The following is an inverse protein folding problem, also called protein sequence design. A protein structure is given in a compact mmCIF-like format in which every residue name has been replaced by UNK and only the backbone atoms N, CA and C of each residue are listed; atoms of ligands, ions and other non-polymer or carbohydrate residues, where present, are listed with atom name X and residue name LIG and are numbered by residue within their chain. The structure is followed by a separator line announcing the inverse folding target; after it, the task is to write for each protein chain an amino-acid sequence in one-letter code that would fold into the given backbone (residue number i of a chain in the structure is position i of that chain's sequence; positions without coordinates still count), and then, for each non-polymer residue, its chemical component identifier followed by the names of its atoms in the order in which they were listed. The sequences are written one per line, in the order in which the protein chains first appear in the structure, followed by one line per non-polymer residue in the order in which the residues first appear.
data_IF_424461742679
#
_entry.id   IF_424461742679
#
_cell.length_a   1.000
_cell.length_b   1.000
_cell.length_c   1.000
_cell.angle_alpha   90.00
_cell.angle_beta   90.00
_cell.angle_gamma   90.00
#
_symmetry.space_group_name_H-M   'P 1'
#
loop_
_entity.id
_entity.type
_entity.pdbx_description
1 polymer ?
#
# COMPACT_ATOMS: atom_id res chain seq x y z
N UNK A 1 16.33 5.49 -14.41
CA UNK A 1 16.51 7.18 -14.24
C UNK A 1 16.34 7.55 -13.13
N UNK A 2 16.84 8.49 -12.54
CA UNK A 2 16.07 9.07 -11.33
C UNK A 2 14.51 10.22 -11.71
N UNK A 3 13.50 9.86 -11.05
CA UNK A 3 12.38 10.66 -11.10
C UNK A 3 12.80 11.46 -10.04
N UNK A 4 11.56 12.68 -10.41
CA UNK A 4 11.41 13.66 -9.35
C UNK A 4 9.73 13.59 -8.79
N UNK A 5 10.04 13.89 -7.70
CA UNK A 5 8.46 13.79 -6.50
C UNK A 5 8.72 14.99 -6.15
N UNK A 6 7.15 15.37 -5.84
CA UNK A 6 7.13 16.76 -4.78
C UNK A 6 5.84 15.83 -3.77
N UNK A 7 6.23 15.95 -2.47
CA UNK A 7 5.22 15.35 -1.52
C UNK A 7 5.22 16.48 -0.83
N UNK A 8 3.40 17.27 -1.18
CA UNK A 8 2.69 18.00 -0.50
C UNK A 8 1.86 17.64 1.11
N UNK A 9 3.14 17.94 2.29
CA UNK A 9 2.23 17.25 3.85
C UNK A 9 3.33 15.96 3.57
N UNK A 10 4.20 16.60 4.89
CA UNK A 10 4.93 15.78 5.63
C UNK A 10 4.85 15.39 6.80
N UNK A 11 3.39 14.80 7.30
CA UNK A 11 3.04 13.70 8.04
C UNK A 11 3.62 12.56 7.76
N UNK A 12 3.18 11.42 8.85
CA UNK A 12 3.78 10.46 9.14
C UNK A 12 3.43 9.80 8.12
N UNK A 13 2.94 9.27 6.71
CA UNK A 13 2.52 8.83 5.72
C UNK A 13 3.40 9.38 4.40
N UNK A 14 3.58 10.99 4.32
CA UNK A 14 4.03 11.68 3.47
C UNK A 14 5.45 11.98 4.19
N UNK A 15 5.97 12.09 4.76
CA UNK A 15 7.70 11.84 5.52
C UNK A 15 7.93 10.54 5.27
N UNK A 16 7.48 9.41 5.50
CA UNK A 16 7.65 7.56 4.82
C UNK A 16 7.85 7.92 3.89
N UNK A 17 7.05 8.45 2.74
CA UNK A 17 6.91 8.30 1.16
C UNK A 17 8.29 8.78 1.07
N UNK A 18 8.30 10.28 1.63
CA UNK A 18 9.82 10.65 1.24
C UNK A 18 10.80 10.19 0.86
N UNK A 19 10.82 9.21 2.27
CA UNK A 19 12.11 8.98 2.95
C UNK A 19 12.61 7.65 1.45
N UNK A 20 11.65 6.90 1.71
CA UNK A 20 11.86 5.82 0.52
C UNK A 20 11.83 5.95 -0.96
N UNK A 21 11.22 7.18 -1.35
CA UNK A 21 11.36 7.77 -2.81
C UNK A 21 13.71 8.20 -2.43
N UNK A 22 13.55 8.85 -1.37
CA UNK A 22 15.22 8.98 -1.45
C UNK A 22 15.98 7.55 -1.65
N UNK A 23 15.72 6.81 -0.57
CA UNK A 23 16.38 5.33 -0.48
C UNK A 23 16.18 5.09 -2.04
N UNK A 24 15.44 5.14 -2.91
CA UNK A 24 15.57 4.53 -4.43
C UNK A 24 16.25 5.93 -5.40
N UNK A 25 17.07 6.67 -4.67
CA UNK A 25 17.92 7.61 -5.52
C UNK A 25 17.17 8.68 -6.44
N UNK A 26 15.81 8.68 -5.99
CA UNK A 26 15.07 9.35 -6.76
C UNK A 26 15.10 11.09 -6.19
N UNK A 27 15.01 12.32 -6.93
CA UNK A 27 14.82 13.36 -6.71
C UNK A 27 13.67 14.17 -5.68
N UNK A 28 13.54 14.68 -4.73
CA UNK A 28 12.28 15.09 -4.17
C UNK A 28 12.48 15.84 -3.26
N UNK A 29 11.42 16.59 -3.50
CA UNK A 29 10.77 17.58 -2.71
C UNK A 29 9.77 17.61 -1.77
N UNK A 30 9.84 17.73 -0.48
CA UNK A 30 9.06 17.91 0.65
C UNK A 30 8.50 19.06 1.12
N UNK A 31 7.27 19.64 0.69
CA UNK A 31 6.20 20.86 1.62
C UNK A 31 5.65 20.40 2.59
N UNK A 32 5.84 21.18 3.71
CA UNK A 32 4.98 21.25 4.90
C UNK A 32 4.81 22.77 5.80
N UNK A 33 3.51 23.41 6.29
CA UNK A 33 3.26 24.60 6.56
C UNK A 33 4.05 23.97 8.08
N UNK A 34 4.55 23.19 8.89
CA UNK A 34 5.36 22.59 10.17
C UNK A 34 6.69 22.88 9.90
N UNK A 35 7.47 24.00 10.31
CA UNK A 35 8.69 23.94 10.36
C UNK A 35 9.52 22.87 10.57
N UNK A 36 8.84 22.49 11.74
CA UNK A 36 9.61 20.85 12.24
C UNK A 36 9.34 19.88 11.60
N UNK A 37 8.43 19.61 11.29
CA UNK A 37 8.61 18.77 9.78
C UNK A 37 9.56 18.92 8.88
N UNK A 38 9.32 20.14 8.26
CA UNK A 38 10.12 20.60 7.37
C UNK A 38 11.89 20.52 7.38
N UNK A 39 12.27 20.13 8.82
CA UNK A 39 13.11 20.42 9.62
C UNK A 39 14.27 19.03 9.91
N UNK A 40 13.26 17.68 9.73
CA UNK A 40 13.13 16.83 10.26
C UNK A 40 13.97 16.16 9.42
N UNK A 41 13.13 16.99 8.00
CA UNK A 41 13.69 16.40 6.59
C UNK A 41 14.79 16.93 5.62
N UNK A 42 15.45 18.26 6.24
CA UNK A 42 16.15 18.96 5.49
C UNK A 42 17.14 17.90 5.07
N UNK A 43 17.97 17.71 5.77
CA UNK A 43 19.20 16.94 5.33
C UNK A 43 19.04 15.45 4.24
N UNK A 44 18.04 14.81 4.18
CA UNK A 44 17.41 14.06 3.96
C UNK A 44 17.00 14.46 2.13
N UNK A 45 16.29 15.54 2.13
CA UNK A 45 15.09 15.63 0.96
C UNK A 45 16.67 16.69 0.16
N UNK A 46 16.26 16.36 -1.42
CA UNK A 46 16.95 17.35 -2.01
C UNK A 46 16.21 18.96 -1.96
N UNK A 47 15.27 19.17 -1.59
CA UNK A 47 14.32 19.89 -1.66
C UNK A 47 13.74 20.35 -0.32
N UNK A 48 13.60 21.26 0.83
CA UNK A 48 12.33 20.58 1.81
C UNK A 48 11.96 22.65 1.93
N UNK A 49 10.71 22.71 1.60
CA UNK A 49 10.10 24.01 1.78
C UNK A 49 8.99 24.23 2.90
N UNK A 50 9.04 25.33 3.47
CA UNK A 50 7.57 25.65 4.29
C UNK A 50 6.48 26.31 3.60
N UNK A 51 5.68 26.13 3.14
CA UNK A 51 4.78 26.87 2.97
C UNK A 51 3.17 26.14 3.45
N UNK A 52 1.99 27.04 3.18
CA UNK A 52 0.56 26.56 3.42
C UNK A 52 0.40 25.91 1.79
N UNK A 53 -0.02 25.43 1.87
CA UNK A 53 -0.67 23.95 1.15
C UNK A 53 -1.82 24.43 0.46
N UNK A 54 -2.71 25.63 0.86
CA UNK A 54 -3.89 26.19 0.34
C UNK A 54 -3.71 27.54 -0.01
N UNK A 55 -2.14 28.06 0.38
CA UNK A 55 -1.79 29.04 -0.65
C UNK A 55 -1.28 28.81 -2.52
N UNK A 56 -2.38 29.36 -2.99
CA UNK A 56 -2.15 28.87 -4.26
C UNK A 56 -1.12 29.59 -5.13
N UNK A 57 -0.04 30.99 -4.43
CA UNK A 57 0.74 31.18 -4.76
C UNK A 57 2.19 30.61 -4.46
N UNK A 58 1.99 30.33 -3.13
CA UNK A 58 3.25 29.60 -2.51
C UNK A 58 3.33 28.15 -3.28
N UNK A 59 2.32 27.32 -3.59
CA UNK A 59 2.58 26.27 -4.69
C UNK A 59 2.69 26.80 -6.14
N UNK A 60 2.07 27.65 -6.36
CA UNK A 60 3.09 28.29 -7.76
C UNK A 60 4.60 28.34 -7.89
N UNK A 61 5.77 28.74 -7.37
CA UNK A 61 6.57 29.61 -6.70
C UNK A 61 7.40 27.61 -6.93
N UNK A 62 6.98 26.82 -6.64
CA UNK A 62 7.43 25.12 -6.89
C UNK A 62 7.33 24.29 -7.94
N UNK A 63 6.94 25.01 -8.94
CA UNK A 63 6.91 24.36 -9.84
C UNK A 63 6.73 22.78 -10.27
N UNK A 64 5.64 22.91 -10.10
CA UNK A 64 4.70 21.52 -9.88
C UNK A 64 4.70 20.67 -10.81
N UNK A 65 4.71 21.33 -12.15
CA UNK A 65 4.32 20.74 -13.40
C UNK A 65 5.83 20.25 -14.07
N UNK A 66 6.79 20.56 -13.30
CA UNK A 66 8.21 20.19 -13.57
C UNK A 66 8.56 18.41 -12.75
N UNK A 67 7.78 18.21 -12.07
CA UNK A 67 7.89 16.55 -11.30
C UNK A 67 6.77 15.76 -12.05
N UNK A 68 7.30 14.92 -12.14
CA UNK A 68 6.97 13.48 -12.91
C UNK A 68 5.54 13.07 -11.75
N UNK A 69 5.40 13.05 -10.22
CA UNK A 69 4.41 12.78 -9.60
C UNK A 69 4.35 13.66 -8.48
N UNK A 70 3.20 14.16 -7.90
CA UNK A 70 2.89 14.98 -6.85
C UNK A 70 1.89 14.29 -6.04
N UNK A 71 2.47 13.87 -4.65
CA UNK A 71 1.51 13.21 -3.74
C UNK A 71 1.39 14.11 -2.69
N UNK A 72 -0.29 14.51 -2.50
CA UNK A 72 -0.92 15.61 -1.26
C UNK A 72 -1.55 14.54 -0.12
N UNK A 73 -0.84 14.98 1.22
CA UNK A 73 -1.12 14.02 2.56
C UNK A 73 -1.30 15.39 3.11
N UNK A 74 -2.62 15.93 3.13
CA UNK A 74 -2.61 16.94 3.90
C UNK A 74 -3.20 16.04 5.30
N UNK A 75 -3.20 16.57 6.51
CA UNK A 75 -3.61 15.46 7.43
C UNK A 75 -5.16 15.75 7.52
N UNK A 76 -5.87 15.53 8.59
CA UNK A 76 -7.46 15.25 8.76
C UNK A 76 -8.37 16.49 7.92
N UNK A 77 -7.61 17.56 7.47
CA UNK A 77 -8.85 18.71 6.99
C UNK A 77 -8.45 18.09 5.16
N UNK A 78 -9.84 17.69 5.36
CA UNK A 78 -10.22 17.30 4.06
C UNK A 78 -10.73 19.09 3.60
N UNK A 79 -10.97 19.94 3.78
CA UNK A 79 -10.96 21.12 2.97
C UNK A 79 -9.71 21.64 2.36
N UNK A 80 -8.19 21.64 3.00
CA UNK A 80 -7.19 21.85 3.09
C UNK A 80 -6.50 20.81 1.69
N UNK A 81 -6.97 19.57 2.06
CA UNK A 81 -6.23 18.83 0.48
C UNK A 81 -7.43 18.70 -0.39
N UNK A 82 -8.30 19.09 -0.23
CA UNK A 82 -8.96 19.36 -1.43
C UNK A 82 -8.80 20.68 -2.14
N UNK A 83 -9.08 21.63 -1.33
CA UNK A 83 -8.01 22.71 -2.11
C UNK A 83 -6.81 22.79 -2.25
N UNK A 84 -6.18 22.15 -2.08
CA UNK A 84 -4.56 21.66 -2.62
C UNK A 84 -4.68 20.96 -3.68
N UNK A 85 -5.61 19.83 -3.71
CA UNK A 85 -5.78 18.89 -5.14
C UNK A 85 -6.12 20.24 -5.89
N UNK A 86 -6.99 21.40 -5.94
CA UNK A 86 -7.46 21.60 -7.07
C UNK A 86 -6.20 22.75 -7.36
N UNK A 87 -5.37 23.01 -6.52
CA UNK A 87 -4.41 24.31 -7.28
C UNK A 87 -3.28 23.70 -7.55
N UNK A 88 -2.98 22.65 -7.61
CA UNK A 88 -1.74 21.51 -8.21
C UNK A 88 -2.30 20.81 -9.09
N UNK A 89 -3.46 20.46 -9.93
CA UNK A 89 -4.56 19.90 -11.36
C UNK A 89 -4.25 21.63 -11.92
N UNK A 90 -4.78 22.70 -11.39
CA UNK A 90 -3.91 23.89 -12.16
C UNK A 90 -3.09 24.17 -12.62
N UNK A 91 -2.03 24.24 -11.88
CA UNK A 91 -0.81 24.38 -11.76
C UNK A 91 -0.21 23.11 -12.70
N UNK A 92 -0.97 22.37 -13.25
CA UNK A 92 -0.35 21.47 -14.64
C UNK A 92 0.30 20.16 -14.21
N UNK A 93 0.36 19.99 -12.57
CA UNK A 93 1.18 18.67 -12.35
C UNK A 93 0.43 17.39 -13.23
N UNK A 94 1.61 16.92 -13.59
CA UNK A 94 1.59 15.61 -14.77
C UNK A 94 0.73 14.68 -14.25
N UNK A 95 1.19 14.04 -12.70
CA UNK A 95 0.30 12.73 -12.20
C UNK A 95 0.38 13.41 -10.87
N UNK A 96 -1.24 13.32 -10.51
CA UNK A 96 -1.50 13.09 -8.78
C UNK A 96 -1.68 12.54 -8.32
N UNK A 97 -1.29 12.04 -6.73
CA UNK A 97 -1.67 11.18 -6.12
C UNK A 97 -2.25 11.89 -4.58
N UNK A 98 -3.58 11.45 -4.09
CA UNK A 98 -3.96 11.87 -3.25
C UNK A 98 -4.24 10.91 -1.97
N UNK A 99 -3.68 11.36 -0.63
CA UNK A 99 -4.21 10.42 0.37
C UNK A 99 -5.77 10.46 1.15
N UNK A 100 -6.94 10.02 0.78
CA UNK A 100 -8.03 10.02 1.61
C UNK A 100 -8.29 9.80 2.74
N UNK A 101 -8.91 10.49 3.90
CA UNK A 101 -9.60 10.30 4.97
C UNK A 101 -10.71 9.39 5.19
N UNK A 102 -11.51 9.01 4.41
CA UNK A 102 -12.80 8.65 4.42
C UNK A 102 -13.25 8.41 3.00
N UNK A 103 -14.48 7.53 2.91
CA UNK A 103 -15.23 7.08 1.43
C UNK A 103 -15.45 8.35 0.66
N UNK A 104 -15.93 9.51 1.53
CA UNK A 104 -16.64 10.62 1.08
C UNK A 104 -15.44 11.36 0.33
N UNK A 105 -14.22 11.66 0.96
CA UNK A 105 -13.02 12.45 0.73
C UNK A 105 -12.89 11.59 -0.60
N UNK A 106 -12.46 10.27 -0.65
CA UNK A 106 -11.65 9.21 -1.63
C UNK A 106 -12.88 9.53 -2.95
N UNK A 107 -13.81 9.51 -2.94
CA UNK A 107 -14.65 10.11 -4.35
C UNK A 107 -14.95 11.74 -4.39
N UNK A 108 -14.83 11.97 -3.41
CA UNK A 108 -13.87 13.69 -3.95
C UNK A 108 -12.97 14.20 -4.97
N UNK A 109 -11.36 13.45 -4.07
CA UNK A 109 -10.31 14.08 -4.62
C UNK A 109 -10.56 12.74 -6.55
N UNK A 110 -11.22 12.06 -6.40
CA UNK A 110 -11.37 11.43 -7.40
C UNK A 110 -12.45 12.08 -8.35
N UNK A 111 -12.95 13.13 -8.21
CA UNK A 111 -13.87 13.89 -8.76
C UNK A 111 -13.13 14.87 -9.37
N UNK A 112 -12.14 15.53 -8.74
CA UNK A 112 -11.17 16.35 -8.90
C UNK A 112 -10.15 16.46 -9.46
N UNK A 113 -10.16 14.88 -10.33
CA UNK A 113 -8.99 14.85 -11.23
C UNK A 113 -8.08 14.07 -10.21
N UNK A 114 -7.65 14.07 -8.88
CA UNK A 114 -6.70 12.89 -8.86
C UNK A 114 -6.62 11.71 -9.78
N UNK A 115 -5.13 11.54 -10.12
CA UNK A 115 -4.96 10.38 -10.91
C UNK A 115 -4.96 9.04 -10.20
N UNK A 116 -4.52 9.37 -9.09
CA UNK A 116 -4.65 8.21 -8.09
C UNK A 116 -5.25 9.09 -6.56
N UNK A 117 -6.04 8.16 -5.76
CA UNK A 117 -6.37 8.30 -4.62
C UNK A 117 -6.04 6.89 -3.40
N UNK A 118 -4.91 7.01 -2.81
CA UNK A 118 -4.52 6.19 -1.63
C UNK A 118 -5.42 6.56 -0.35
N UNK A 119 -5.54 5.33 0.16
CA UNK A 119 -6.74 5.45 1.50
C UNK A 119 -5.74 3.87 2.32
N UNK A 120 -4.98 4.52 2.78
CA UNK A 120 -4.17 3.45 3.40
C UNK A 120 -4.70 3.09 5.13
N UNK A 121 -5.36 3.82 5.56
CA UNK A 121 -5.95 3.36 7.12
C UNK A 121 -7.09 2.40 6.67
N UNK A 122 -8.10 2.56 5.71
CA UNK A 122 -8.83 1.38 4.70
C UNK A 122 -8.34 -0.10 4.71
N UNK A 123 -7.51 0.06 3.88
CA UNK A 123 -6.28 -0.39 2.90
C UNK A 123 -5.80 -1.40 4.37
N UNK A 124 -4.92 -0.89 5.26
CA UNK A 124 -4.47 -1.74 6.56
C UNK A 124 -5.76 -2.30 7.31
N UNK A 125 -6.48 -1.68 7.36
CA UNK A 125 -7.77 -1.97 8.02
C UNK A 125 -8.24 -3.12 7.75
N UNK A 126 -8.73 -3.73 6.61
CA UNK A 126 -9.52 -4.73 6.09
C UNK A 126 -8.13 -5.65 6.14
N UNK A 127 -6.89 -5.31 5.87
CA UNK A 127 -6.22 -6.30 6.13
C UNK A 127 -5.89 -7.03 7.80
N UNK A 128 -5.85 -6.77 9.00
CA UNK A 128 -5.61 -6.63 9.93
C UNK A 128 -6.80 -7.31 9.97
N UNK A 129 -8.18 -6.80 10.04
CA UNK A 129 -9.64 -7.33 9.97
C UNK A 129 -9.12 -8.87 9.74
N UNK A 130 -9.24 -9.04 8.60
CA UNK A 130 -8.67 -10.56 8.20
C UNK A 130 -7.60 -11.09 8.52
N UNK A 131 -6.65 -10.86 9.04
CA UNK A 131 -5.85 -11.70 10.10
C UNK A 131 -6.41 -11.91 10.94
N UNK A 132 -7.19 -11.53 11.78
CA UNK A 132 -7.70 -10.94 13.00
C UNK A 132 -8.82 -12.38 12.87
N UNK A 133 -9.17 -12.44 11.94
CA UNK A 133 -10.25 -13.42 11.76
C UNK A 133 -9.90 -15.08 11.64
N UNK A 134 -9.16 -15.10 10.82
CA UNK A 134 -8.06 -16.16 10.56
C UNK A 134 -6.69 -16.20 11.08
N UNK A 135 -7.07 -16.74 12.05
CA UNK A 135 -5.27 -17.32 12.73
C UNK A 135 -3.96 -17.66 12.09
N UNK A 136 -4.25 -18.22 11.02
CA UNK A 136 -3.45 -19.12 10.37
C UNK A 136 -2.88 -17.90 9.07
N UNK A 137 -3.95 -16.83 9.02
CA UNK A 137 -3.02 -15.98 8.18
C UNK A 137 -2.38 -14.96 8.27
N UNK A 138 -1.20 -15.31 7.61
CA UNK A 138 -0.34 -14.24 7.72
C UNK A 138 -0.42 -12.90 7.37
N UNK A 139 -0.53 -13.03 5.81
CA UNK A 139 -0.82 -11.46 5.15
C UNK A 139 -1.70 -11.85 3.75
N UNK A 140 -2.39 -10.69 3.53
CA UNK A 140 -3.57 -10.77 2.94
C UNK A 140 -3.42 -9.59 2.00
N UNK A 141 -3.29 -9.73 0.35
CA UNK A 141 -2.83 -8.83 -0.67
C UNK A 141 -4.00 -8.89 -1.52
N UNK A 142 -4.94 -8.00 -1.80
CA UNK A 142 -5.75 -7.75 -2.86
C UNK A 142 -5.63 -7.44 -4.25
N UNK A 143 -5.66 -8.47 -5.09
CA UNK A 143 -5.47 -8.29 -6.47
C UNK A 143 -7.12 -7.78 -7.13
N UNK A 144 -7.32 -6.37 -7.29
CA UNK A 144 -8.43 -6.29 -7.97
C UNK A 144 -9.65 -6.59 -7.26
N UNK A 145 -10.63 -6.89 -8.03
CA UNK A 145 -12.11 -6.84 -7.10
C UNK A 145 -12.52 -8.08 -6.78
N UNK A 146 -11.97 -9.22 -7.13
CA UNK A 146 -12.39 -10.43 -6.65
C UNK A 146 -11.10 -11.89 -6.20
N UNK A 147 -9.93 -11.34 -6.62
CA UNK A 147 -8.74 -12.31 -6.03
C UNK A 147 -7.91 -11.95 -5.43
N UNK A 148 -7.03 -12.57 -4.52
CA UNK A 148 -6.09 -12.36 -3.53
C UNK A 148 -5.17 -12.81 -2.89
N UNK A 149 -4.18 -12.87 -3.05
CA UNK A 149 -3.20 -13.80 -2.68
C UNK A 149 -3.15 -13.59 -0.77
N UNK A 150 -2.88 -14.58 -0.36
CA UNK A 150 -2.82 -14.84 1.33
C UNK A 150 -1.52 -15.84 1.30
N UNK A 151 -0.98 -15.36 1.84
CA UNK A 151 0.32 -16.46 3.20
C UNK A 151 -0.50 -16.88 4.39
N UNK A 152 -0.21 -18.30 4.34
CA UNK A 152 -0.81 -19.19 5.67
C UNK A 152 -0.06 -19.83 6.42
N UNK A 153 0.33 -19.96 7.63
CA UNK A 153 0.85 -20.79 8.14
C UNK A 153 0.76 -22.16 8.64
N UNK A 154 1.64 -23.01 8.20
CA UNK A 154 0.90 -24.63 8.41
C UNK A 154 1.31 -25.12 10.14
N UNK A 155 -0.11 -25.24 10.69
CA UNK A 155 0.03 -25.83 11.77
C UNK A 155 -0.22 -27.06 12.16
N UNK A 156 0.30 -27.49 13.67
CA UNK A 156 0.21 -29.03 13.80
C UNK A 156 -0.90 -29.53 13.03
N UNK A 157 -2.17 -29.22 13.33
CA UNK A 157 -3.50 -29.36 13.34
C UNK A 157 -3.75 -29.66 11.62
N UNK A 158 -2.86 -28.66 10.75
CA UNK A 158 -3.32 -28.94 9.48
C UNK A 158 -2.20 -30.02 9.06
N UNK A 159 -1.03 -30.43 9.61
CA UNK A 159 0.05 -31.38 9.37
C UNK A 159 -0.64 -32.50 9.59
N UNK A 160 -1.23 -32.85 11.06
CA UNK A 160 -2.06 -33.95 10.96
C UNK A 160 -3.06 -34.34 9.65
N UNK A 161 -3.46 -33.50 9.00
CA UNK A 161 -4.64 -34.23 8.52
C UNK A 161 -4.04 -34.17 6.76
N UNK A 162 -3.44 -33.16 6.69
CA UNK A 162 -2.60 -32.30 5.31
C UNK A 162 -1.19 -33.01 5.06
N UNK A 163 -0.35 -34.08 5.09
CA UNK A 163 0.95 -34.73 4.68
C UNK A 163 1.66 -34.05 3.74
N UNK A 164 0.82 -33.46 2.49
CA UNK A 164 1.41 -33.06 1.46
C UNK A 164 0.47 -32.36 0.50
N UNK A 165 1.03 -31.40 -0.34
CA UNK A 165 0.07 -30.45 -1.42
C UNK A 165 -0.75 -31.31 -1.81
N UNK A 166 -0.90 -32.15 -2.50
CA UNK A 166 -2.03 -33.33 -2.77
C UNK A 166 -3.01 -33.41 -1.65
N UNK A 167 -3.30 -33.45 -0.44
CA UNK A 167 -3.96 -33.75 0.72
C UNK A 167 -4.76 -32.55 0.76
N UNK A 168 -4.09 -31.30 0.75
CA UNK A 168 -5.06 -29.87 0.88
C UNK A 168 -6.27 -29.75 0.17
N UNK A 169 -6.98 -29.61 0.80
CA UNK A 169 -8.70 -29.82 0.43
C UNK A 169 -8.98 -28.72 -0.31
N UNK A 170 -7.70 -28.01 -2.09
CA UNK A 170 -8.20 -26.96 -2.24
C UNK A 170 -9.20 -27.20 -3.78
N UNK A 171 -10.13 -26.50 -3.05
CA UNK A 171 -11.52 -26.10 -4.69
C UNK A 171 -10.13 -25.71 -5.71
N UNK A 172 -9.21 -26.39 -6.68
CA UNK A 172 -7.98 -26.14 -7.81
C UNK A 172 -8.81 -25.15 -8.99
N UNK A 173 -9.76 -25.30 -9.21
CA UNK A 173 -10.82 -24.13 -9.87
C UNK A 173 -10.70 -23.04 -9.41
N UNK A 174 -10.81 -22.81 -7.73
CA UNK A 174 -10.75 -21.25 -7.26
C UNK A 174 -9.79 -21.33 -6.35
N UNK A 175 -8.68 -22.14 -6.09
CA UNK A 175 -7.58 -21.47 -5.67
C UNK A 175 -6.18 -22.71 -6.39
N UNK A 176 -4.99 -21.44 -5.79
CA UNK A 176 -3.75 -21.81 -6.77
C UNK A 176 -2.78 -21.85 -5.43
N UNK A 177 -1.96 -23.05 -5.31
CA UNK A 177 -0.86 -22.88 -4.52
C UNK A 177 0.17 -22.27 -5.49
N UNK A 178 0.96 -21.31 -5.19
CA UNK A 178 1.91 -19.94 -5.91
C UNK A 178 3.22 -20.76 -5.38
N UNK A 179 3.62 -21.13 -3.86
CA UNK A 179 4.86 -21.73 -3.36
C UNK A 179 4.61 -21.88 -2.20
N UNK A 180 5.50 -22.53 -1.77
CA UNK A 180 5.76 -22.76 0.00
C UNK A 180 6.95 -21.98 0.34
N UNK A 181 6.78 -21.33 1.57
CA UNK A 181 8.35 -20.37 1.94
C UNK A 181 8.28 -21.44 3.19
N UNK A 182 9.71 -21.47 3.27
CA UNK A 182 10.22 -22.65 4.38
C UNK A 182 11.22 -21.84 5.18
N UNK A 183 11.57 -21.32 6.02
CA UNK A 183 12.47 -20.23 6.77
C UNK A 183 12.67 -19.34 5.64
N UNK A 184 14.21 -19.43 5.07
CA UNK A 184 14.64 -18.64 3.93
C UNK A 184 13.90 -19.29 2.43
N UNK A 185 14.11 -20.27 2.59
CA UNK A 185 13.52 -20.82 1.27
C UNK A 185 12.03 -20.70 0.44
N UNK A 186 12.59 -20.38 -1.01
CA UNK A 186 10.89 -20.25 -1.53
C UNK A 186 10.68 -21.26 -2.67
N UNK A 187 9.68 -23.01 -2.26
CA UNK A 187 10.01 -23.39 -3.09
C UNK A 187 8.80 -22.95 -4.20
N UNK A 188 8.84 -22.67 -5.27
CA UNK A 188 7.85 -22.42 -6.40
C UNK A 188 7.77 -23.32 -6.94
N UNK A 189 5.88 -23.46 -7.28
CA UNK A 189 5.40 -24.34 -8.35
C UNK A 189 5.35 -25.81 -7.69
N UNK A 190 5.17 -25.60 -6.14
CA UNK A 190 5.27 -27.41 -5.55
C UNK A 190 4.32 -28.29 -6.08
N UNK A 191 5.56 -29.97 -6.37
CA UNK A 191 4.65 -30.92 -6.89
C UNK A 191 3.46 -31.05 -5.70
N UNK A 192 2.65 -32.19 -6.30
CA UNK A 192 1.37 -32.89 -5.33
C UNK A 192 2.03 -33.31 -4.54
N UNK A 193 3.40 -34.04 -4.63
CA UNK A 193 3.52 -34.90 -3.50
C UNK A 193 4.67 -34.18 -2.70
N UNK A 194 5.07 -32.95 -2.44
CA UNK A 194 5.65 -32.28 -1.65
C UNK A 194 5.17 -32.00 -0.65
N UNK A 195 6.18 -32.83 0.39
CA UNK A 195 5.82 -32.60 1.39
C UNK A 195 5.79 -31.54 2.44
N UNK A 196 3.99 -31.26 3.57
CA UNK A 196 4.40 -30.06 3.84
C UNK A 196 5.08 -30.48 5.54
N UNK A 197 5.60 -28.76 5.94
CA UNK A 197 6.04 -29.38 7.40
C UNK A 197 5.24 -27.96 8.39
N UNK A 198 5.22 -28.03 9.46
CA UNK A 198 4.98 -27.07 10.67
C UNK A 198 6.19 -26.17 10.38
N UNK A 199 5.36 -24.73 10.23
CA UNK A 199 5.81 -23.40 10.18
C UNK A 199 6.48 -23.27 8.91
N UNK A 200 5.90 -23.60 7.67
CA UNK A 200 5.72 -23.63 6.08
C UNK A 200 4.53 -22.68 6.31
N UNK A 201 5.10 -21.54 5.06
CA UNK A 201 3.86 -20.54 4.91
C UNK A 201 3.34 -21.02 3.55
N UNK A 202 2.18 -21.33 3.22
CA UNK A 202 1.50 -21.97 2.15
C UNK A 202 1.16 -20.27 1.44
N UNK A 203 1.76 -19.84 0.41
CA UNK A 203 1.30 -19.04 -0.46
C UNK A 203 0.09 -19.28 -1.43
N UNK A 204 -1.11 -19.14 -1.47
CA UNK A 204 -2.19 -19.25 -2.07
C UNK A 204 -3.23 -17.83 -2.72
N UNK A 205 -3.39 -18.08 -3.84
CA UNK A 205 -3.90 -16.98 -4.89
C UNK A 205 -5.43 -17.63 -5.52
N UNK A 206 -6.45 -16.83 -5.42
CA UNK A 206 -7.95 -17.17 -5.08
C UNK A 206 -8.83 -16.49 -5.29
N UNK A 207 -10.22 -16.89 -4.73
CA UNK A 207 -11.84 -16.11 -4.91
C UNK A 207 -11.42 -16.14 -2.97
N UNK A 208 -11.66 -14.88 -2.33
CA UNK A 208 -11.95 -14.74 -0.81
C UNK A 208 -12.88 -16.25 -0.17
N UNK A 209 -13.90 -16.46 -0.74
CA UNK A 209 -14.69 -16.99 -0.28
C UNK A 209 -13.64 -18.58 0.09
N UNK A 210 -13.02 -18.88 -1.00
CA UNK A 210 -12.17 -20.54 -1.37
C UNK A 210 -11.10 -20.46 0.02
N UNK A 211 -10.85 -18.75 -0.45
CA UNK A 211 -9.34 -18.86 0.31
C UNK A 211 -9.66 -18.99 2.53
N UNK A 212 -11.03 -18.36 2.68
CA UNK A 212 -11.61 -18.21 3.97
C UNK A 212 -12.28 -19.74 4.55
N UNK A 213 -12.56 -20.58 3.26
CA UNK A 213 -12.83 -22.09 3.55
C UNK A 213 -11.55 -22.96 3.79
N UNK A 214 -10.76 -22.78 3.99
CA UNK A 214 -8.83 -23.09 4.03
C UNK A 214 -8.36 -22.57 5.47
N UNK A 215 -8.58 -21.56 5.14
CA UNK A 215 -8.47 -20.63 6.62
C UNK A 215 -9.22 -21.10 8.10
N UNK A 216 -10.31 -21.91 7.57
CA UNK A 216 -11.37 -22.48 8.81
C UNK A 216 -11.18 -24.24 9.32
N UNK A 217 -10.07 -24.79 8.20
CA UNK A 217 -9.47 -26.20 8.31
C UNK A 217 -8.33 -25.78 9.02
N UNK A 218 -7.40 -25.06 9.46
CA UNK A 218 -6.50 -24.74 9.83
C UNK A 218 -6.24 -24.10 11.09
#
# INVERSE_FOLDING_TARGET
MSRHFAILGLGYFGSTVARELKRHQNQVLGVDADETRVDALSDILDHAVIADLTDEKALGELSLDAYDVVVIDVDDNVEASVTCTLHVKELGAKEIWAKAHSDSHYKLLKRLGADRVVYPEYDVGVRVAESLNYHAMVDFIRLGERQFIVEIETTEHLIEHCASVANLSIDRDALFLVAIKRGEEVLRNPADDTPLQVGDSLILMGDLQALREIGKQI
#
